data_IF_797454789256
#
_entry.id   IF_797454789256
#
_cell.length_a   1.000
_cell.length_b   1.000
_cell.length_c   1.000
_cell.angle_alpha   90.00
_cell.angle_beta   90.00
_cell.angle_gamma   90.00
#
_symmetry.space_group_name_H-M   'P 1'
#
loop_
_entity.id
_entity.type
_entity.pdbx_description
1 polymer ?
#
# COMPACT_ATOMS: atom_id res chain seq x y z
N UNK A 1 28.55 10.85 -7.39
CA UNK A 1 28.61 10.23 -8.52
C UNK A 1 29.82 9.42 -8.56
N UNK A 2 30.32 8.83 -9.28
CA UNK A 2 31.55 7.75 -8.83
C UNK A 2 31.90 6.80 -8.39
N UNK A 3 31.01 6.59 -7.16
CA UNK A 3 31.22 5.17 -6.28
C UNK A 3 31.41 4.42 -6.68
N UNK A 4 31.71 3.16 -6.29
CA UNK A 4 31.69 1.54 -6.38
C UNK A 4 30.42 1.55 -5.90
N UNK A 5 29.94 0.48 -6.46
CA UNK A 5 28.64 -0.32 -5.78
C UNK A 5 29.13 -1.56 -6.20
N UNK A 6 28.97 -2.72 -5.24
CA UNK A 6 29.31 -4.02 -5.14
C UNK A 6 28.12 -5.00 -5.15
N UNK A 7 28.05 -5.52 -6.53
CA UNK A 7 26.33 -6.37 -6.62
C UNK A 7 26.70 -7.77 -6.52
N UNK A 8 26.04 -8.86 -6.52
CA UNK A 8 26.29 -9.99 -6.40
C UNK A 8 25.92 -11.25 -7.17
N UNK A 9 27.42 -11.31 -8.85
CA UNK A 9 26.87 -11.89 -9.54
C UNK A 9 26.85 -13.36 -9.37
N UNK A 10 26.63 -13.99 -10.62
CA UNK A 10 26.37 -15.51 -10.48
C UNK A 10 28.45 -16.16 -10.42
N UNK A 11 29.21 -15.45 -10.45
CA UNK A 11 30.85 -15.94 -10.78
C UNK A 11 30.95 -14.75 -9.29
N UNK A 12 30.37 -14.38 -8.44
CA UNK A 12 30.93 -13.79 -7.60
C UNK A 12 30.47 -12.19 -7.01
N UNK A 13 31.20 -11.50 -6.59
CA UNK A 13 30.50 -10.06 -6.41
C UNK A 13 31.34 -9.08 -7.57
N UNK A 14 30.35 -8.27 -8.03
CA UNK A 14 30.94 -7.53 -9.43
C UNK A 14 31.25 -5.87 -8.99
N UNK A 15 32.05 -5.12 -9.21
CA UNK A 15 32.41 -3.76 -8.53
C UNK A 15 32.09 -2.97 -10.26
N UNK A 16 31.14 -2.17 -9.46
CA UNK A 16 30.57 -1.41 -10.58
C UNK A 16 30.23 -0.13 -10.18
N UNK A 17 30.61 1.02 -11.56
CA UNK A 17 30.86 2.47 -11.26
C UNK A 17 29.37 3.16 -10.90
N UNK A 18 29.11 4.23 -10.14
CA UNK A 18 27.50 4.61 -10.24
C UNK A 18 27.60 5.80 -11.17
N UNK A 19 27.38 5.78 -12.80
CA UNK A 19 27.12 6.79 -12.94
C UNK A 19 26.09 7.91 -13.15
N UNK A 20 25.03 8.13 -12.18
CA UNK A 20 23.99 8.93 -11.66
C UNK A 20 23.01 7.75 -11.13
N UNK A 21 22.16 9.22 -10.54
CA UNK A 21 21.01 9.15 -9.80
C UNK A 21 19.90 9.22 -10.97
N UNK A 22 18.79 8.18 -10.75
CA UNK A 22 17.43 8.84 -11.03
C UNK A 22 16.64 9.32 -10.24
N UNK A 23 15.40 10.33 -10.79
CA UNK A 23 14.39 10.75 -9.56
C UNK A 23 13.99 9.66 -8.86
N UNK A 24 13.63 9.56 -7.66
CA UNK A 24 12.94 8.48 -6.87
C UNK A 24 11.75 8.41 -8.23
N UNK A 25 11.39 7.16 -8.05
CA UNK A 25 10.32 6.40 -8.23
C UNK A 25 9.74 6.64 -7.27
N UNK A 26 8.17 7.11 -6.78
CA UNK A 26 7.36 7.04 -6.29
C UNK A 26 6.63 5.53 -5.41
N UNK A 27 7.18 4.47 -4.64
CA UNK A 27 6.75 3.53 -4.53
C UNK A 27 7.21 2.24 -5.35
N UNK A 28 8.75 2.62 -6.16
CA UNK A 28 9.22 1.31 -6.45
C UNK A 28 10.38 0.73 -6.26
N UNK A 29 10.90 0.79 -4.82
CA UNK A 29 12.04 0.22 -4.11
C UNK A 29 13.50 0.43 -4.79
N UNK A 30 14.44 -0.36 -4.29
CA UNK A 30 15.52 0.25 -4.45
C UNK A 30 16.02 -0.65 -6.32
N UNK A 31 15.79 0.51 -7.06
CA UNK A 31 15.96 0.37 -8.65
C UNK A 31 17.30 0.59 -9.17
N UNK A 32 18.00 -0.14 -10.00
CA UNK A 32 19.10 0.04 -10.63
C UNK A 32 19.36 -0.51 -11.76
N UNK A 33 19.58 0.65 -12.00
CA UNK A 33 19.67 1.04 -13.98
C UNK A 33 20.96 0.54 -15.08
N UNK A 34 21.51 -0.50 -15.81
CA UNK A 34 22.19 0.11 -16.22
C UNK A 34 22.80 -0.46 -17.59
N UNK A 35 23.12 -0.70 -18.46
CA UNK A 35 23.53 -1.28 -19.98
C UNK A 35 23.10 -2.34 -20.02
N UNK A 36 22.71 -2.89 -21.02
CA UNK A 36 22.06 -4.67 -21.10
C UNK A 36 23.04 -5.03 -21.28
N UNK A 37 24.18 -4.64 -22.36
CA UNK A 37 25.52 -5.39 -22.27
C UNK A 37 26.14 -5.95 -21.33
N UNK A 38 26.33 -4.84 -20.15
CA UNK A 38 26.65 -4.97 -18.92
C UNK A 38 25.86 -5.70 -17.90
N UNK A 39 24.57 -5.91 -18.07
CA UNK A 39 24.19 -7.23 -17.30
C UNK A 39 24.35 -8.46 -17.79
N UNK A 40 24.06 -8.78 -19.32
CA UNK A 40 24.44 -9.95 -19.97
C UNK A 40 25.83 -10.18 -19.41
N UNK A 41 27.10 -9.51 -19.80
CA UNK A 41 28.29 -10.27 -19.16
C UNK A 41 28.96 -10.54 -18.19
N UNK A 42 28.03 -9.09 -16.85
CA UNK A 42 28.46 -9.77 -15.52
C UNK A 42 27.83 -10.31 -14.98
N UNK A 43 26.33 -10.84 -15.74
CA UNK A 43 25.44 -11.90 -14.72
C UNK A 43 25.06 -13.01 -15.32
N UNK A 44 25.78 -12.96 -16.63
CA UNK A 44 25.59 -14.60 -17.05
C UNK A 44 24.28 -15.14 -17.70
N UNK A 45 23.87 -13.63 -18.42
CA UNK A 45 22.77 -13.67 -19.16
C UNK A 45 22.60 -13.12 -20.56
N UNK A 46 23.87 -13.76 -21.21
CA UNK A 46 23.93 -13.53 -22.77
C UNK A 46 23.07 -14.19 -23.21
N UNK A 47 22.22 -13.55 -24.41
CA UNK A 47 20.57 -13.84 -25.12
C UNK A 47 19.42 -13.69 -24.52
N UNK A 48 19.64 -13.58 -23.62
CA UNK A 48 18.32 -13.61 -22.43
C UNK A 48 17.46 -11.73 -22.27
N UNK A 49 16.49 -11.99 -23.08
CA UNK A 49 15.83 -10.55 -22.57
C UNK A 49 14.51 -10.98 -22.30
N UNK A 50 14.06 -10.38 -20.48
CA UNK A 50 12.77 -10.59 -20.28
C UNK A 50 11.39 -9.77 -20.63
N UNK A 51 11.87 -8.47 -21.31
CA UNK A 51 10.98 -7.59 -21.53
C UNK A 51 11.39 -6.80 -22.54
N UNK A 52 10.62 -6.51 -23.80
CA UNK A 52 10.85 -5.22 -24.52
C UNK A 52 9.89 -4.35 -24.49
N UNK A 53 10.15 -3.06 -24.19
CA UNK A 53 9.13 -2.00 -24.31
C UNK A 53 9.18 -1.71 -25.28
N UNK A 54 7.71 -1.57 -25.77
CA UNK A 54 7.42 -0.96 -27.19
C UNK A 54 6.98 0.53 -27.11
N UNK A 55 7.60 1.52 -27.70
CA UNK A 55 7.12 3.10 -27.77
C UNK A 55 6.53 2.94 -28.85
N UNK A 56 5.11 3.51 -29.44
CA UNK A 56 4.54 4.19 -30.26
C UNK A 56 4.64 5.00 -30.72
N UNK A 57 4.42 5.79 -31.92
CA UNK A 57 4.49 7.30 -31.96
C UNK A 57 2.82 7.50 -32.08
N UNK A 58 2.71 9.21 -32.01
CA UNK A 58 1.59 9.28 -30.90
C UNK A 58 0.39 8.99 -32.04
N UNK A 59 0.68 9.42 -33.20
CA UNK A 59 -0.11 9.28 -33.84
C UNK A 59 -0.60 7.94 -34.86
N UNK A 60 0.50 6.92 -34.43
CA UNK A 60 0.15 5.61 -35.21
C UNK A 60 -0.98 4.86 -34.79
N UNK A 61 -2.01 4.29 -36.49
CA UNK A 61 -2.62 3.44 -35.60
C UNK A 61 -2.41 2.04 -35.14
N UNK A 62 -2.55 2.51 -33.51
CA UNK A 62 -1.75 1.54 -32.35
C UNK A 62 -2.52 -0.40 -32.61
N UNK A 63 -4.19 -0.24 -33.40
CA UNK A 63 -4.50 -1.70 -33.32
C UNK A 63 -3.98 -2.40 -34.66
N UNK A 64 -3.60 -1.62 -35.41
CA UNK A 64 -3.30 -1.96 -36.60
C UNK A 64 -1.49 -2.80 -36.37
N UNK A 65 -0.82 -1.47 -35.97
CA UNK A 65 1.22 -1.87 -35.41
C UNK A 65 0.80 -2.99 -34.44
N UNK A 66 -0.45 -3.43 -33.16
CA UNK A 66 -0.19 -4.72 -32.43
C UNK A 66 -0.33 -5.76 -33.63
N UNK A 67 -1.23 -5.96 -34.46
CA UNK A 67 -1.23 -6.67 -35.09
C UNK A 67 -0.76 -6.84 -35.84
N UNK A 68 0.16 -6.31 -36.68
CA UNK A 68 1.48 -6.79 -37.09
C UNK A 68 2.72 -7.05 -36.44
N UNK A 69 2.85 -6.45 -35.46
CA UNK A 69 3.77 -6.93 -34.08
C UNK A 69 3.10 -8.57 -34.09
N UNK A 70 2.15 -8.58 -33.75
CA UNK A 70 1.58 -10.02 -33.02
C UNK A 70 2.04 -11.13 -34.48
N UNK A 71 2.03 -11.00 -35.72
CA UNK A 71 2.18 -11.84 -36.41
C UNK A 71 3.45 -12.11 -37.11
N UNK A 72 4.50 -10.92 -36.59
CA UNK A 72 6.07 -11.34 -36.39
C UNK A 72 6.32 -12.36 -35.22
N UNK A 73 5.63 -12.43 -34.43
CA UNK A 73 6.24 -12.60 -33.06
C UNK A 73 6.52 -14.22 -33.36
N UNK A 74 7.64 -14.65 -32.59
CA UNK A 74 7.63 -16.35 -32.46
C UNK A 74 7.07 -16.61 -31.14
N UNK A 75 6.59 -18.56 -31.54
CA UNK A 75 6.04 -19.23 -30.57
C UNK A 75 6.48 -19.02 -29.02
N UNK A 76 5.64 -18.65 -27.89
CA UNK A 76 6.64 -18.10 -26.51
C UNK A 76 6.50 -16.64 -26.11
N UNK A 77 6.67 -15.91 -26.81
CA UNK A 77 6.50 -14.20 -26.75
C UNK A 77 5.18 -13.84 -26.96
N UNK A 78 4.43 -13.22 -26.09
CA UNK A 78 3.41 -12.70 -25.69
C UNK A 78 3.57 -11.10 -25.51
N UNK A 79 2.40 -10.43 -26.51
CA UNK A 79 2.69 -9.20 -26.79
C UNK A 79 1.42 -8.78 -25.11
N UNK A 80 1.94 -7.92 -24.44
CA UNK A 80 0.66 -7.33 -23.25
C UNK A 80 1.04 -6.00 -23.36
N UNK A 81 -0.34 -5.68 -23.13
CA UNK A 81 -0.63 -4.30 -23.36
C UNK A 81 -0.55 -3.74 -21.32
N UNK A 82 0.13 -2.44 -21.38
CA UNK A 82 0.58 -2.05 -20.08
C UNK A 82 -0.57 -1.89 -19.42
N UNK A 83 -1.74 -1.69 -20.16
CA UNK A 83 -3.36 -1.55 -19.69
C UNK A 83 -4.07 -2.89 -18.79
N UNK A 84 -3.75 -3.75 -19.93
CA UNK A 84 -3.99 -5.01 -19.23
C UNK A 84 -3.14 -5.29 -18.09
N UNK A 85 -2.07 -5.61 -18.25
CA UNK A 85 -1.27 -5.88 -16.84
C UNK A 85 -1.47 -5.02 -15.78
N UNK A 86 -1.41 -3.47 -15.85
CA UNK A 86 -1.91 -2.90 -15.00
C UNK A 86 -3.65 -3.23 -14.45
N UNK A 87 -4.28 -3.61 -15.15
CA UNK A 87 -5.55 -3.83 -14.76
C UNK A 87 -5.73 -5.25 -13.85
N UNK A 88 -4.85 -6.50 -14.40
CA UNK A 88 -4.67 -7.85 -14.02
C UNK A 88 -4.33 -7.45 -12.29
N UNK A 89 -3.04 -6.65 -11.77
CA UNK A 89 -2.93 -6.09 -10.66
C UNK A 89 -3.65 -5.42 -9.46
N UNK A 90 -4.02 -4.03 -10.83
CA UNK A 90 -5.20 -3.44 -9.86
C UNK A 90 -6.41 -4.71 -9.34
N UNK A 91 -6.94 -5.39 -10.12
CA UNK A 91 -7.90 -6.19 -9.97
C UNK A 91 -7.89 -6.80 -8.88
N UNK A 92 -6.55 -7.42 -8.97
CA UNK A 92 -6.50 -8.18 -7.64
C UNK A 92 -5.92 -7.65 -6.18
N UNK A 93 -5.85 -6.55 -6.08
CA UNK A 93 -5.16 -5.04 -5.12
C UNK A 93 -6.75 -4.84 -4.97
N UNK A 94 -7.55 -4.53 -5.99
CA UNK A 94 -9.34 -3.98 -5.53
C UNK A 94 -9.49 -4.77 -5.03
N UNK A 95 -9.92 -6.43 -4.81
CA UNK A 95 -10.16 -7.59 -4.59
C UNK A 95 -10.55 -7.72 -3.17
N UNK A 96 -8.79 -7.64 -2.36
CA UNK A 96 -8.43 -7.17 -1.39
C UNK A 96 -8.59 -5.94 -0.71
N UNK A 97 -8.86 -4.63 -1.21
CA UNK A 97 -9.31 -3.51 -0.45
C UNK A 97 -10.82 -3.55 -0.46
N UNK A 98 -11.62 -4.04 -1.28
CA UNK A 98 -12.96 -4.06 -1.13
C UNK A 98 -13.23 -5.10 -0.01
N UNK A 99 -12.81 -6.18 0.07
CA UNK A 99 -12.95 -7.45 1.21
C UNK A 99 -12.27 -6.60 2.26
N UNK A 100 -11.41 -6.21 2.57
CA UNK A 100 -10.80 -5.41 3.93
C UNK A 100 -11.87 -3.72 4.69
N UNK A 101 -12.14 -3.12 3.37
CA UNK A 101 -12.89 -2.20 3.74
C UNK A 101 -14.51 -2.75 3.93
N UNK A 102 -15.00 -4.24 3.69
CA UNK A 102 -16.22 -4.97 3.98
C UNK A 102 -15.69 -4.93 5.31
N UNK A 103 -14.90 -6.06 5.78
CA UNK A 103 -14.53 -6.20 7.56
C UNK A 103 -14.64 -5.05 8.08
N UNK A 104 -13.79 -3.76 7.70
CA UNK A 104 -13.46 -2.78 8.43
C UNK A 104 -15.07 -2.01 8.85
N UNK A 105 -15.96 -2.19 7.43
CA UNK A 105 -17.51 -1.60 7.82
C UNK A 105 -18.30 -2.45 8.53
N UNK A 106 -17.80 -4.13 8.99
CA UNK A 106 -18.43 -4.72 10.11
C UNK A 106 -17.86 -4.50 10.71
N UNK A 107 -16.93 -4.58 11.54
CA UNK A 107 -16.19 -4.44 12.35
C UNK A 107 -16.82 -3.22 13.38
N UNK A 108 -16.68 -2.10 12.55
CA UNK A 108 -17.22 -0.40 12.61
C UNK A 108 -19.13 -0.62 13.77
N UNK A 109 -19.76 -1.59 12.18
CA UNK A 109 -21.31 -1.33 12.95
C UNK A 109 -21.32 -2.60 14.21
N UNK A 110 -20.34 -3.50 14.17
CA UNK A 110 -20.25 -4.84 15.50
C UNK A 110 -19.84 -3.86 16.83
N UNK A 111 -18.85 -2.64 16.76
CA UNK A 111 -18.72 -1.71 17.92
C UNK A 111 -19.67 -0.85 17.98
N UNK A 112 -20.39 -0.07 17.24
CA UNK A 112 -21.23 0.61 17.13
C UNK A 112 -22.67 -0.27 17.80
N UNK A 113 -23.19 -1.33 17.66
CA UNK A 113 -24.23 -1.69 18.39
C UNK A 113 -23.69 -2.27 19.54
N UNK A 114 -22.42 -2.51 20.10
CA UNK A 114 -22.08 -2.69 21.47
C UNK A 114 -22.69 -1.84 22.19
N UNK A 115 -21.99 -0.55 21.76
CA UNK A 115 -22.06 1.26 22.40
C UNK A 115 -23.62 1.23 22.52
N UNK A 116 -23.99 1.04 21.74
CA UNK A 116 -25.67 1.50 21.36
C UNK A 116 -26.63 0.36 22.46
N UNK A 117 -25.95 -0.95 22.33
CA UNK A 117 -26.33 -1.93 23.58
C UNK A 117 -25.93 -1.85 25.15
N UNK A 118 -25.05 -1.02 25.12
CA UNK A 118 -24.78 -0.57 26.61
C UNK A 118 -25.29 0.59 26.73
N UNK A 119 -25.70 2.01 26.04
CA UNK A 119 -26.31 2.79 26.19
C UNK A 119 -27.88 2.59 27.02
N UNK A 120 -28.17 1.67 26.01
CA UNK A 120 -29.40 1.39 25.58
C UNK A 120 -29.91 0.71 27.54
N UNK A 121 -28.67 -0.49 28.03
CA UNK A 121 -29.19 -0.98 28.89
C UNK A 121 -29.01 -0.14 30.15
N UNK A 122 -28.25 0.68 29.79
CA UNK A 122 -27.82 2.00 31.29
C UNK A 122 -28.93 2.98 31.13
N UNK A 123 -29.85 3.44 30.22
CA UNK A 123 -30.88 4.28 30.19
C UNK A 123 -32.46 3.22 30.52
N UNK A 124 -32.27 1.89 30.36
CA UNK A 124 -33.42 1.22 31.13
C UNK A 124 -33.20 0.95 32.37
N UNK A 125 -31.70 0.78 32.53
CA UNK A 125 -31.70 0.88 34.57
C UNK A 125 -32.18 2.16 35.37
N UNK A 126 -31.87 3.19 34.45
CA UNK A 126 -32.09 4.31 35.11
C UNK A 126 -33.54 5.23 34.72
N UNK A 127 -34.32 4.33 34.26
CA UNK A 127 -35.57 4.63 33.72
C UNK A 127 -36.36 5.25 35.02
N UNK A 128 -36.35 5.11 35.78
CA UNK A 128 -36.94 5.84 37.19
C UNK A 128 -36.60 7.42 37.25
N UNK A 129 -35.32 7.02 37.43
CA UNK A 129 -34.69 8.86 37.57
C UNK A 129 -35.04 9.71 36.80
N UNK A 130 -34.75 9.16 35.51
CA UNK A 130 -35.60 9.59 34.63
C UNK A 130 -37.05 10.50 34.39
N UNK A 131 -37.70 9.37 34.90
CA UNK A 131 -38.85 9.99 35.11
C UNK A 131 -39.03 10.73 36.10
N UNK A 132 -38.58 10.98 36.85
CA UNK A 132 -38.63 11.76 38.47
C UNK A 132 -37.81 13.34 37.55
N UNK A 133 -36.61 13.11 36.80
CA UNK A 133 -36.71 14.58 36.23
C UNK A 133 -37.67 14.86 35.18
N UNK A 134 -38.35 13.96 34.42
CA UNK A 134 -39.51 14.60 33.45
C UNK A 134 -40.35 15.25 34.50
N UNK A 135 -40.90 14.58 35.77
CA UNK A 135 -41.93 15.19 36.64
C UNK A 135 -41.30 16.44 36.67
N UNK A 136 -40.18 16.94 37.02
CA UNK A 136 -39.51 18.59 37.65
C UNK A 136 -39.09 18.83 35.98
N UNK A 137 -39.84 18.59 34.90
CA UNK A 137 -40.34 20.22 33.85
C UNK A 137 -39.25 19.46 32.38
N UNK A 138 -38.15 18.31 32.48
CA UNK A 138 -37.01 17.90 32.07
C UNK A 138 -37.91 17.32 30.64
N UNK A 139 -37.69 17.45 29.63
CA UNK A 139 -38.62 17.05 28.04
C UNK A 139 -37.98 15.69 27.67
N UNK A 140 -38.68 15.03 27.10
CA UNK A 140 -38.41 13.93 26.43
C UNK A 140 -37.39 13.97 25.49
N UNK A 141 -37.04 15.32 24.71
CA UNK A 141 -35.99 15.44 24.09
C UNK A 141 -35.08 15.64 24.63
N UNK A 142 -35.05 16.46 25.96
CA UNK A 142 -33.62 16.58 26.63
C UNK A 142 -32.99 15.37 27.31
N UNK A 143 -33.91 14.11 27.62
CA UNK A 143 -33.02 12.53 28.03
C UNK A 143 -32.51 11.95 26.56
N UNK A 144 -32.88 12.29 25.60
CA UNK A 144 -32.51 11.96 24.00
C UNK A 144 -30.97 12.46 23.83
N UNK A 145 -31.02 13.64 23.93
CA UNK A 145 -30.03 14.72 23.63
C UNK A 145 -28.74 14.41 24.80
N UNK A 146 -29.29 14.42 25.94
CA UNK A 146 -28.14 13.90 26.69
C UNK A 146 -27.19 12.10 26.76
N UNK A 147 -28.41 11.33 26.22
CA UNK A 147 -28.03 10.25 25.90
C UNK A 147 -26.97 10.46 24.60
N UNK A 148 -27.38 10.76 23.65
CA UNK A 148 -26.64 11.34 22.25
C UNK A 148 -25.39 12.41 22.32
N UNK A 149 -25.02 13.21 23.55
CA UNK A 149 -23.81 13.51 24.28
C UNK A 149 -22.97 12.55 24.25
N UNK A 150 -23.69 11.96 25.32
CA UNK A 150 -23.09 10.79 26.05
C UNK A 150 -21.74 9.96 25.30
N UNK A 151 -23.26 8.69 24.16
CA UNK A 151 -22.58 8.12 22.98
C UNK A 151 -21.67 9.22 21.97
N UNK A 152 -21.64 9.80 22.05
CA UNK A 152 -20.85 10.98 20.54
C UNK A 152 -19.51 11.55 21.75
N UNK A 153 -19.64 11.88 22.81
CA UNK A 153 -18.60 11.40 23.69
C UNK A 153 -17.55 10.30 23.81
N UNK A 154 -18.34 9.17 24.26
CA UNK A 154 -17.53 7.67 23.68
C UNK A 154 -17.15 7.62 22.35
N UNK A 155 -17.91 7.84 21.78
CA UNK A 155 -17.47 7.65 20.31
C UNK A 155 -15.97 8.62 20.06
N UNK A 156 -16.18 9.41 20.38
CA UNK A 156 -15.27 10.64 19.54
C UNK A 156 -13.40 10.04 20.95
N UNK A 157 -13.65 9.87 22.26
CA UNK A 157 -13.07 8.71 22.58
C UNK A 157 -12.44 7.46 22.26
N UNK A 158 -13.36 6.69 21.67
CA UNK A 158 -13.45 5.70 21.10
C UNK A 158 -12.52 5.39 19.67
N UNK A 159 -12.87 6.86 19.22
CA UNK A 159 -12.22 7.10 17.82
C UNK A 159 -10.57 7.70 17.67
N UNK A 160 -10.27 8.60 18.91
CA UNK A 160 -8.65 8.67 19.26
C UNK A 160 -7.92 7.34 19.98
N UNK A 161 -8.50 6.77 20.29
CA UNK A 161 -8.01 5.62 21.09
C UNK A 161 -7.61 4.43 20.21
N UNK A 162 -8.75 4.02 19.06
CA UNK A 162 -8.62 3.30 18.31
C UNK A 162 -7.64 3.73 17.12
N UNK A 163 -8.00 4.82 16.95
CA UNK A 163 -6.54 5.39 15.70
C UNK A 163 -5.63 5.16 16.35
N UNK A 164 -5.10 5.31 17.75
CA UNK A 164 -3.90 5.58 18.13
C UNK A 164 -3.49 4.34 18.35
N UNK A 165 -4.55 2.96 18.47
CA UNK A 165 -4.01 2.17 18.40
C UNK A 165 -3.90 1.03 17.42
N UNK A 166 -4.29 1.76 16.25
CA UNK A 166 -4.92 0.98 14.46
C UNK A 166 -3.15 1.49 14.26
N UNK A 167 -2.71 2.97 14.55
CA UNK A 167 -1.53 3.39 14.22
C UNK A 167 -0.24 2.74 15.02
N UNK A 168 -0.65 2.04 15.80
CA UNK A 168 0.56 1.53 16.72
C UNK A 168 0.96 0.56 16.34
N UNK A 169 -0.28 -0.65 16.24
CA UNK A 169 -0.28 -2.02 15.84
C UNK A 169 0.40 -1.89 14.38
N UNK A 170 -0.09 -0.84 13.21
CA UNK A 170 0.28 -0.69 11.88
C UNK A 170 1.89 -0.53 12.01
N UNK A 171 2.78 -0.05 12.81
CA UNK A 171 4.08 0.26 13.02
C UNK A 171 4.45 -0.92 13.40
N UNK A 172 3.88 -1.31 14.40
CA UNK A 172 4.54 -2.45 15.43
C UNK A 172 4.64 -3.61 14.08
N UNK A 173 3.17 -4.05 13.51
CA UNK A 173 3.73 -4.82 12.44
C UNK A 173 4.91 -4.84 11.62
N UNK A 174 4.81 -3.16 10.91
CA UNK A 174 5.73 -2.89 10.05
C UNK A 174 7.26 -3.57 10.07
N UNK A 175 7.46 -2.74 11.69
CA UNK A 175 8.77 -3.33 12.30
C UNK A 175 8.85 -4.86 12.33
N UNK A 176 8.10 -5.78 12.86
CA UNK A 176 8.30 -6.97 13.29
C UNK A 176 8.16 -7.77 11.44
N UNK A 177 7.55 -7.48 10.69
CA UNK A 177 7.13 -7.94 9.71
C UNK A 177 8.10 -7.80 8.02
N UNK A 178 9.13 -6.09 7.86
CA UNK A 178 9.39 -5.30 7.37
C UNK A 178 8.20 -5.00 6.79
N UNK A 179 8.62 -3.90 5.49
CA UNK A 179 8.15 -3.01 5.08
C UNK A 179 7.37 -4.22 4.05
N UNK A 180 8.03 -5.16 3.32
CA UNK A 180 7.58 -6.36 2.59
C UNK A 180 6.46 -7.53 3.14
N UNK A 181 5.61 -7.45 4.42
CA UNK A 181 4.92 -7.80 5.08
C UNK A 181 5.30 -9.83 4.87
N UNK A 182 6.48 -9.94 5.61
CA UNK A 182 7.12 -11.24 5.45
C UNK A 182 7.78 -12.22 4.17
N UNK A 183 7.65 -11.37 3.20
CA UNK A 183 7.57 -12.21 1.96
C UNK A 183 8.89 -12.47 1.88
N UNK A 184 9.88 -11.55 2.41
CA UNK A 184 11.45 -11.98 2.34
C UNK A 184 12.12 -11.11 1.43
N UNK A 185 11.62 -10.75 0.14
CA UNK A 185 11.88 -10.04 -0.93
C UNK A 185 13.16 -9.26 -0.70
N UNK A 186 12.97 -8.08 0.73
CA UNK A 186 13.92 -7.32 1.04
C UNK A 186 14.83 -7.72 2.21
N UNK A 187 14.73 -8.82 2.90
CA UNK A 187 15.50 -8.97 4.03
C UNK A 187 16.70 -8.62 3.99
N UNK A 188 17.52 -8.46 2.91
CA UNK A 188 18.76 -8.31 2.67
C UNK A 188 20.04 -7.49 2.02
N UNK A 189 19.35 -6.10 2.43
CA UNK A 189 20.34 -4.99 1.76
C UNK A 189 20.57 -3.43 3.04
N UNK A 190 21.27 -4.43 3.84
CA UNK A 190 21.59 -3.45 4.89
C UNK A 190 23.20 -2.29 4.45
N UNK A 191 22.67 -1.68 3.11
CA UNK A 191 23.74 -0.75 2.81
C UNK A 191 22.57 0.65 2.42
N UNK A 192 22.57 0.96 3.49
CA UNK A 192 22.22 2.86 3.83
C UNK A 192 23.12 3.72 3.13
N UNK A 193 22.23 3.95 1.79
CA UNK A 193 23.60 4.96 1.30
C UNK A 193 23.01 6.22 1.65
N UNK A 194 23.70 6.79 2.27
CA UNK A 194 23.81 8.15 2.75
C UNK A 194 24.26 9.54 1.64
N UNK A 195 23.64 9.91 0.87
CA UNK A 195 24.09 10.93 0.13
C UNK A 195 25.14 11.84 0.74
N UNK A 196 26.37 11.64 0.86
CA UNK A 196 27.30 13.18 1.20
C UNK A 196 26.90 14.09 0.06
N UNK A 197 26.28 15.13 0.46
CA UNK A 197 25.92 16.08 0.24
C UNK A 197 26.67 17.26 -0.63
N UNK A 198 28.32 17.20 0.04
CA UNK A 198 29.46 17.33 -0.46
C UNK A 198 30.04 17.43 -1.92
N UNK A 199 29.44 16.03 -2.58
CA UNK A 199 29.49 15.84 -4.00
C UNK A 199 28.68 15.81 -5.09
N UNK A 200 27.85 17.31 -4.82
CA UNK A 200 27.51 17.77 -5.86
C UNK A 200 27.73 19.41 -5.88
N UNK A 201 29.22 19.66 -5.91
CA UNK A 201 29.52 20.98 -5.46
C UNK A 201 30.80 20.48 -6.90
#
# INVERSE_FOLDING_TARGET
MGDEVTLGGPGGDVKLEVAGALPALDGGGPLVVMDIAAVQLFFDRIGVIHRIDLRLEPDAPREAALREIASRLPAGVALVRPDEAAMRTAGLTQAYRVNLTALALMALFTGGFLVFSTLALQAARRRQEFALLRALGLTAGGVRAFLALEGALLGLAGAVLGTALGLAASRAMLERFGYDLGAGFFSGTGNTFAPDASSLA
#
